data_IF_628948148536
#
_entry.id   IF_628948148536
#
_cell.length_a   1.000
_cell.length_b   1.000
_cell.length_c   1.000
_cell.angle_alpha   90.00
_cell.angle_beta   90.00
_cell.angle_gamma   90.00
#
_symmetry.space_group_name_H-M   'P 1'
#
loop_
_entity.id
_entity.type
_entity.pdbx_description
1 polymer ?
#
# COMPACT_ATOMS: atom_id res chain seq x y z
N UNK A 1 -29.25 17.60 -13.86
CA UNK A 1 -28.22 18.07 -12.73
C UNK A 1 -27.52 19.33 -13.06
N UNK A 2 -27.71 20.13 -11.84
CA UNK A 2 -26.66 21.34 -12.12
C UNK A 2 -25.51 20.75 -11.53
N UNK A 3 -24.55 22.07 -12.19
CA UNK A 3 -22.73 21.89 -12.46
C UNK A 3 -22.33 22.51 -10.47
N UNK A 4 -23.43 23.01 -9.63
CA UNK A 4 -22.93 22.74 -8.38
C UNK A 4 -23.28 21.57 -7.91
N UNK A 5 -24.39 20.59 -7.92
CA UNK A 5 -24.27 19.29 -7.72
C UNK A 5 -23.29 18.41 -8.61
N UNK A 6 -22.66 18.66 -9.31
CA UNK A 6 -21.44 17.67 -9.76
C UNK A 6 -20.36 17.60 -9.09
N UNK A 7 -20.10 19.53 -8.80
CA UNK A 7 -18.81 19.51 -8.37
C UNK A 7 -19.27 19.45 -6.59
N UNK A 8 -20.40 18.69 -6.11
CA UNK A 8 -20.46 18.26 -4.87
C UNK A 8 -20.09 16.65 -4.88
N UNK A 9 -20.69 15.77 -5.71
CA UNK A 9 -20.46 14.53 -6.30
C UNK A 9 -18.97 14.40 -6.37
N UNK A 10 -17.96 15.17 -6.97
CA UNK A 10 -16.67 15.12 -7.07
C UNK A 10 -16.02 14.92 -5.61
N UNK A 11 -16.41 16.26 -4.75
CA UNK A 11 -15.71 15.87 -3.48
C UNK A 11 -16.16 14.71 -2.49
N UNK A 12 -17.73 14.46 -3.06
CA UNK A 12 -17.78 13.51 -1.93
C UNK A 12 -17.12 12.37 -2.32
N UNK A 13 -16.76 11.88 -3.70
CA UNK A 13 -15.78 10.95 -4.12
C UNK A 13 -14.45 11.20 -3.49
N UNK A 14 -13.78 12.29 -3.59
CA UNK A 14 -12.91 12.63 -2.56
C UNK A 14 -12.46 11.84 -1.66
N UNK A 15 -13.61 12.61 -0.60
CA UNK A 15 -13.57 12.13 0.55
C UNK A 15 -13.70 10.99 0.94
N UNK A 16 -14.07 9.96 0.07
CA UNK A 16 -14.56 8.75 0.17
C UNK A 16 -13.42 8.00 0.23
N UNK A 17 -12.57 8.04 -1.08
CA UNK A 17 -11.09 7.60 -1.46
C UNK A 17 -10.32 8.09 -0.01
N UNK A 18 -10.03 9.31 0.46
CA UNK A 18 -9.80 9.74 1.61
C UNK A 18 -9.66 8.14 2.77
N UNK A 19 -11.03 8.06 3.06
CA UNK A 19 -11.75 7.54 3.66
C UNK A 19 -11.07 5.90 3.65
N UNK A 20 -11.06 5.21 2.25
CA UNK A 20 -10.76 4.62 1.51
C UNK A 20 -8.85 4.00 2.19
N UNK A 21 -8.51 5.64 1.69
CA UNK A 21 -6.96 5.74 2.47
C UNK A 21 -7.02 5.26 3.51
N UNK A 22 -7.47 6.00 4.60
CA UNK A 22 -7.44 5.65 5.82
C UNK A 22 -7.28 4.46 6.29
N UNK A 23 -8.45 3.65 5.72
CA UNK A 23 -8.51 2.05 6.05
C UNK A 23 -7.81 1.02 5.66
N UNK A 24 -6.95 1.51 4.44
CA UNK A 24 -6.15 0.70 4.31
C UNK A 24 -4.61 0.65 5.00
N UNK A 25 -3.93 2.73 5.23
CA UNK A 25 -3.01 2.12 6.10
C UNK A 25 -3.50 2.16 7.52
N UNK A 26 -4.64 2.11 8.26
CA UNK A 26 -4.73 1.52 9.36
C UNK A 26 -4.35 -0.56 9.26
N UNK A 27 -4.78 -0.96 8.38
CA UNK A 27 -4.30 -2.39 8.16
C UNK A 27 -3.26 -2.48 8.09
N UNK A 28 -2.36 -2.10 7.06
CA UNK A 28 -1.09 -1.53 7.18
C UNK A 28 -0.03 -1.94 8.65
N UNK A 29 -0.52 -0.96 9.45
CA UNK A 29 -0.25 -0.43 10.48
C UNK A 29 -0.36 -1.85 11.54
N UNK A 30 -1.62 -2.35 11.71
CA UNK A 30 -2.26 -3.74 12.04
C UNK A 30 -1.25 -4.72 11.80
N UNK A 31 -0.89 -5.21 10.73
CA UNK A 31 0.02 -5.59 9.55
C UNK A 31 1.06 -5.58 10.82
N UNK A 32 1.88 -5.00 10.51
CA UNK A 32 2.96 -4.41 11.00
C UNK A 32 3.37 -4.80 12.69
N UNK A 33 2.50 -4.25 13.23
CA UNK A 33 2.94 -4.36 14.49
C UNK A 33 2.21 -5.62 14.86
N UNK A 34 1.48 -6.74 14.10
CA UNK A 34 1.47 -8.16 14.37
C UNK A 34 2.40 -9.02 13.83
N UNK A 35 3.68 -7.84 13.33
CA UNK A 35 4.64 -8.63 12.68
C UNK A 35 5.24 -8.43 13.94
N UNK A 36 5.90 -7.35 14.21
CA UNK A 36 6.47 -7.35 15.17
C UNK A 36 6.51 -7.84 16.54
N UNK A 37 4.78 -7.49 16.67
CA UNK A 37 4.73 -8.52 18.37
C UNK A 37 4.85 -10.26 18.26
N UNK A 38 4.60 -10.28 17.03
CA UNK A 38 4.07 -11.74 16.59
C UNK A 38 2.98 -12.29 17.39
N UNK A 39 1.89 -11.40 17.43
CA UNK A 39 0.74 -11.25 17.61
C UNK A 39 -0.53 -11.80 16.37
N UNK A 40 -0.69 -13.57 16.70
CA UNK A 40 -1.38 -14.16 15.29
C UNK A 40 -2.61 -14.00 15.41
N UNK A 41 -3.09 -13.45 16.48
CA UNK A 41 -4.75 -13.03 17.06
C UNK A 41 -4.60 -11.95 15.91
N UNK A 42 -4.14 -10.77 15.87
CA UNK A 42 -4.47 -9.55 15.34
C UNK A 42 -3.75 -9.91 13.79
N UNK A 43 -2.62 -11.01 13.27
CA UNK A 43 -2.59 -11.07 11.90
C UNK A 43 -3.66 -11.89 11.32
N UNK A 44 -4.54 -12.55 12.09
CA UNK A 44 -5.37 -13.62 11.51
C UNK A 44 -6.64 -12.66 11.36
N UNK A 45 -6.91 -11.23 12.14
CA UNK A 45 -7.68 -10.11 11.76
C UNK A 45 -7.55 -9.56 10.96
N UNK A 46 -6.32 -9.02 10.51
CA UNK A 46 -5.56 -8.48 9.35
C UNK A 46 -5.94 -9.82 8.08
N UNK A 47 -5.60 -10.52 8.50
CA UNK A 47 -5.85 -11.45 6.41
C UNK A 47 -7.24 -12.00 6.53
N UNK A 48 -7.86 -11.91 7.46
CA UNK A 48 -9.55 -12.01 6.93
C UNK A 48 -10.35 -10.79 6.58
N UNK A 49 -9.53 -9.21 6.35
CA UNK A 49 -10.05 -8.07 6.66
C UNK A 49 -10.42 -7.34 5.52
N UNK A 50 -10.11 -8.50 4.15
CA UNK A 50 -10.17 -7.28 2.65
C UNK A 50 -11.46 -7.30 2.62
N UNK A 51 -12.57 -8.04 2.79
CA UNK A 51 -13.66 -7.93 2.19
C UNK A 51 -14.25 -6.50 2.13
N UNK A 52 -13.91 -6.12 3.49
CA UNK A 52 -14.44 -4.81 3.18
C UNK A 52 -13.82 -3.60 2.59
N UNK A 53 -12.77 -3.84 2.27
CA UNK A 53 -11.65 -2.58 1.58
C UNK A 53 -12.19 -3.04 -0.22
N UNK A 54 -12.92 -4.32 -0.28
CA UNK A 54 -12.89 -4.94 -1.47
C UNK A 54 -14.67 -3.87 -2.09
N UNK A 55 -15.49 -3.97 -0.96
CA UNK A 55 -17.14 -3.66 -0.95
C UNK A 55 -16.75 -2.09 -1.12
N UNK A 56 -16.04 -1.66 -0.37
CA UNK A 56 -15.73 -0.14 -0.75
C UNK A 56 -14.89 0.48 -1.99
N UNK A 57 -13.93 -0.79 -2.37
CA UNK A 57 -13.35 -0.51 -4.23
C UNK A 57 -14.72 -0.67 -4.83
N UNK A 58 -15.37 -1.57 -4.61
CA UNK A 58 -16.51 -2.04 -6.14
C UNK A 58 -17.67 -0.63 -5.66
N UNK A 59 -18.03 0.37 -4.71
CA UNK A 59 -18.88 1.19 -4.54
C UNK A 59 -18.38 2.08 -5.44
N UNK A 60 -17.42 2.30 -4.96
CA UNK A 60 -16.39 3.54 -5.27
C UNK A 60 -16.14 3.35 -6.98
N UNK A 61 -15.62 2.05 -7.51
CA UNK A 61 -15.50 1.83 -8.72
C UNK A 61 -17.37 2.23 -9.72
N UNK A 62 -18.39 2.00 -8.84
CA UNK A 62 -19.13 2.40 -9.30
C UNK A 62 -19.71 3.75 -9.64
N UNK A 63 -19.25 4.54 -8.39
CA UNK A 63 -19.35 5.75 -8.34
C UNK A 63 -19.01 6.40 -9.30
N UNK A 64 -17.63 6.54 -9.92
CA UNK A 64 -16.53 6.85 -10.61
C UNK A 64 -17.41 6.70 -12.54
N UNK A 65 -18.06 5.01 -12.51
CA UNK A 65 -18.64 5.31 -13.59
C UNK A 65 -19.94 6.10 -13.91
N UNK A 66 -20.96 6.58 -12.98
CA UNK A 66 -21.96 6.86 -12.53
C UNK A 66 -21.11 8.24 -12.75
N UNK A 67 -20.33 9.16 -12.66
CA UNK A 67 -20.01 10.24 -12.81
C UNK A 67 -19.54 10.69 -14.13
N UNK A 68 -19.00 9.35 -14.86
CA UNK A 68 -18.68 9.14 -16.11
C UNK A 68 -19.94 9.33 -17.08
N UNK A 69 -21.10 8.41 -16.61
CA UNK A 69 -21.76 8.55 -17.86
C UNK A 69 -22.67 9.36 -17.66
N UNK A 70 -23.21 10.27 -16.68
CA UNK A 70 -24.58 10.78 -16.33
C UNK A 70 -24.04 11.86 -17.07
N UNK A 71 -23.16 12.86 -16.37
CA UNK A 71 -22.69 14.26 -16.24
C UNK A 71 -21.76 14.54 -18.07
N UNK A 72 -21.57 13.78 -18.15
CA UNK A 72 -20.58 14.11 -19.63
C UNK A 72 -19.40 15.20 -19.16
N UNK A 73 -18.18 15.09 -18.20
CA UNK A 73 -17.40 15.61 -17.69
C UNK A 73 -16.42 16.46 -18.65
N UNK A 74 -16.25 17.32 -18.01
CA UNK A 74 -15.14 18.38 -18.72
C UNK A 74 -13.91 17.88 -18.63
N UNK A 75 -12.71 18.19 -19.64
CA UNK A 75 -11.29 17.98 -19.77
C UNK A 75 -10.60 17.79 -18.35
N UNK A 76 -10.70 18.15 -17.03
CA UNK A 76 -10.24 18.46 -15.75
C UNK A 76 -10.74 17.24 -14.72
N UNK A 77 -12.10 17.75 -14.87
CA UNK A 77 -13.15 16.53 -13.91
C UNK A 77 -13.01 15.19 -14.89
N UNK A 78 -12.81 15.11 -16.04
CA UNK A 78 -12.57 13.66 -16.73
C UNK A 78 -11.02 13.08 -16.07
N UNK A 79 -10.18 13.97 -16.10
CA UNK A 79 -8.93 13.57 -15.76
C UNK A 79 -9.03 12.83 -13.88
N UNK A 80 -9.88 13.74 -13.21
CA UNK A 80 -10.22 13.23 -12.35
C UNK A 80 -10.62 12.09 -11.78
N UNK A 81 -12.01 11.87 -12.33
CA UNK A 81 -12.49 10.56 -12.13
C UNK A 81 -11.38 9.40 -13.46
N UNK A 82 -10.90 9.64 -13.67
CA UNK A 82 -9.93 8.78 -14.08
C UNK A 82 -8.85 8.45 -13.58
N UNK A 83 -8.55 9.27 -13.02
CA UNK A 83 -7.04 9.11 -12.05
C UNK A 83 -7.52 8.55 -11.04
N UNK A 84 -8.92 8.76 -10.36
CA UNK A 84 -9.48 8.62 -9.00
C UNK A 84 -9.61 6.70 -9.10
N UNK A 85 -10.51 6.08 -10.57
CA UNK A 85 -10.66 4.56 -10.69
C UNK A 85 -9.18 3.88 -10.92
N UNK A 86 -8.24 4.50 -10.89
CA UNK A 86 -6.69 3.92 -11.04
C UNK A 86 -6.86 3.96 -9.55
N UNK A 87 -6.49 5.00 -8.53
CA UNK A 87 -5.89 5.08 -7.32
C UNK A 87 -7.08 4.04 -7.07
N UNK A 88 -7.96 4.01 -6.97
CA UNK A 88 -8.77 2.72 -6.34
C UNK A 88 -8.33 1.58 -6.61
N UNK A 89 -7.92 0.97 -7.69
CA UNK A 89 -7.10 -0.10 -7.65
C UNK A 89 -5.84 -0.38 -6.84
N UNK A 90 -5.59 1.01 -7.14
CA UNK A 90 -4.02 0.95 -6.47
C UNK A 90 -4.42 1.08 -4.66
N UNK A 91 -5.06 1.12 -4.14
CA UNK A 91 -5.89 1.32 -3.00
C UNK A 91 -5.95 0.18 -2.48
N UNK A 92 -6.67 -1.17 -3.37
CA UNK A 92 -7.53 -2.06 -2.90
C UNK A 92 -6.14 -2.91 -3.31
N UNK A 93 -5.03 -3.09 -4.13
CA UNK A 93 -3.74 -3.99 -3.91
C UNK A 93 -3.47 -3.76 -2.34
N UNK A 94 -2.90 -2.14 -2.04
CA UNK A 94 -1.99 -2.29 -0.92
C UNK A 94 -3.02 -2.74 0.19
N UNK A 95 -4.15 -2.81 -0.03
CA UNK A 95 -5.38 -3.58 1.46
C UNK A 95 -4.92 -5.19 1.10
N UNK A 96 -4.46 -6.02 0.19
CA UNK A 96 -4.10 -7.27 -0.34
C UNK A 96 -3.16 -7.79 0.29
N UNK A 97 -1.88 -7.07 0.12
CA UNK A 97 -0.80 -6.83 0.67
C UNK A 97 -0.79 -6.78 2.01
N UNK A 98 -1.57 -6.00 2.60
CA UNK A 98 -1.32 -6.01 4.00
C UNK A 98 -2.62 -7.34 4.75
N UNK A 99 -3.34 -7.94 4.16
CA UNK A 99 -4.00 -8.75 4.36
C UNK A 99 -2.81 -10.68 4.11
N UNK A 100 -1.53 -10.33 3.31
CA UNK A 100 -0.99 -11.59 2.83
C UNK A 100 0.25 -11.23 4.32
N UNK A 101 0.72 -9.69 4.65
CA UNK A 101 1.71 -9.67 5.67
C UNK A 101 0.86 -10.21 7.06
N UNK A 102 -0.11 -10.16 7.05
CA UNK A 102 -1.12 -10.21 8.21
C UNK A 102 -1.13 -12.17 8.02
N UNK A 103 -1.04 -13.44 6.85
CA UNK A 103 -1.04 -14.52 7.35
C UNK A 103 0.68 -14.54 7.09
N UNK A 104 1.56 -13.93 6.85
CA UNK A 104 2.96 -14.37 7.17
C UNK A 104 2.87 -14.58 8.92
N UNK A 105 2.48 -13.52 9.66
CA UNK A 105 2.43 -13.67 10.93
C UNK A 105 1.96 -15.00 11.61
N UNK A 106 0.90 -15.31 11.12
CA UNK A 106 0.04 -16.50 11.74
C UNK A 106 0.82 -17.67 11.34
N UNK A 107 1.71 -17.96 10.25
CA UNK A 107 2.58 -19.25 9.95
C UNK A 107 4.13 -19.19 10.35
N UNK A 108 4.12 -17.75 10.94
CA UNK A 108 5.83 -17.74 12.10
C UNK A 108 5.69 -19.19 13.02
N UNK A 109 6.41 -20.02 12.96
CA UNK A 109 7.27 -20.29 14.22
C UNK A 109 7.78 -19.65 15.39
N UNK A 110 8.48 -20.09 16.26
CA UNK A 110 8.52 -19.44 17.84
C UNK A 110 9.87 -18.54 17.10
N UNK A 111 10.73 -19.00 16.40
CA UNK A 111 12.14 -18.39 16.63
C UNK A 111 12.33 -17.21 15.09
N UNK A 112 12.22 -16.00 15.29
CA UNK A 112 12.00 -15.04 14.30
C UNK A 112 13.39 -14.34 13.93
N UNK A 113 13.40 -14.28 12.20
CA UNK A 113 14.52 -13.70 12.12
C UNK A 113 14.76 -12.11 12.48
N UNK A 114 14.84 -12.22 13.93
CA UNK A 114 15.12 -10.60 14.41
C UNK A 114 16.14 -10.15 14.06
N UNK A 115 17.04 -10.15 13.47
CA UNK A 115 18.24 -9.64 13.16
C UNK A 115 17.95 -8.45 11.91
N UNK A 116 17.40 -8.79 11.32
CA UNK A 116 17.05 -7.13 10.25
C UNK A 116 15.44 -6.51 10.81
N UNK A 117 15.53 -4.67 10.87
CA UNK A 117 14.72 -4.56 11.48
C UNK A 117 13.47 -4.17 10.27
N UNK A 118 12.19 -5.02 9.94
CA UNK A 118 11.46 -5.23 9.19
C UNK A 118 10.06 -3.70 9.84
N UNK A 119 10.26 -3.34 11.02
CA UNK A 119 9.81 -2.38 11.27
C UNK A 119 10.35 -1.11 10.79
N UNK A 120 10.97 -0.74 10.65
CA UNK A 120 11.67 0.53 9.45
C UNK A 120 11.29 0.46 8.15
N UNK A 121 11.01 -0.89 7.31
CA UNK A 121 10.13 -0.81 5.99
C UNK A 121 9.31 -0.80 6.40
N UNK A 122 8.28 -1.40 7.10
CA UNK A 122 6.80 -0.89 6.92
C UNK A 122 6.82 0.42 7.03
N UNK A 123 7.50 0.84 8.34
CA UNK A 123 7.11 2.47 8.43
C UNK A 123 7.37 3.71 7.29
N UNK A 124 8.45 3.30 6.92
CA UNK A 124 8.15 3.82 5.81
C UNK A 124 7.62 3.55 4.54
N UNK A 125 7.16 2.45 4.14
CA UNK A 125 5.71 1.72 3.40
C UNK A 125 4.67 2.77 3.85
N UNK A 126 4.29 2.90 4.92
CA UNK A 126 3.04 3.56 5.13
C UNK A 126 3.43 5.10 4.86
N UNK A 127 4.10 5.39 5.68
CA UNK A 127 4.26 6.71 5.27
C UNK A 127 4.16 7.63 3.76
N UNK A 128 4.88 6.66 3.02
CA UNK A 128 4.90 6.58 1.18
C UNK A 128 3.74 6.61 0.86
N UNK A 129 2.66 5.90 1.55
CA UNK A 129 1.41 5.48 1.30
C UNK A 129 0.46 6.59 1.75
N UNK A 130 0.90 7.19 3.05
CA UNK A 130 0.00 8.28 3.60
C UNK A 130 0.14 9.88 2.92
N UNK A 131 1.37 9.70 2.56
CA UNK A 131 1.72 10.99 1.74
C UNK A 131 1.28 11.05 0.06
N UNK A 132 1.10 9.76 -0.73
CA UNK A 132 0.16 9.67 -1.75
C UNK A 132 -1.34 10.03 -1.36
N UNK A 133 -1.96 9.68 -0.46
CA UNK A 133 -3.18 10.49 -0.35
C UNK A 133 -3.65 11.64 -0.04
N UNK A 134 -2.44 11.93 0.63
CA UNK A 134 -3.00 13.33 0.71
C UNK A 134 -2.30 13.60 -0.05
N UNK A 135 -1.16 13.33 -1.42
CA UNK A 135 -1.10 14.19 -2.27
C UNK A 135 -2.32 14.45 -3.32
N UNK A 136 -3.26 13.26 -3.12
CA UNK A 136 -4.18 13.24 -3.83
C UNK A 136 -5.81 13.99 -3.38
N UNK A 137 -6.07 14.34 -2.35
CA UNK A 137 -6.79 15.26 -1.47
C UNK A 137 -6.34 16.50 -1.94
N UNK A 138 -5.19 17.15 -1.23
CA UNK A 138 -4.71 17.89 -1.54
C UNK A 138 -4.62 18.98 -3.18
N UNK A 139 -4.33 17.78 -4.03
CA UNK A 139 -4.02 18.13 -5.35
C UNK A 139 -2.78 19.06 -5.36
N UNK A 140 -1.37 18.00 -4.62
CA UNK A 140 -0.28 19.04 -4.24
C UNK A 140 0.93 18.22 -5.56
N UNK A 141 1.36 18.57 -5.92
CA UNK A 141 2.62 17.96 -7.41
C UNK A 141 3.49 17.77 -6.61
N UNK A 142 3.93 18.76 -5.23
CA UNK A 142 5.23 18.92 -4.70
C UNK A 142 5.42 17.76 -3.56
N UNK A 143 3.88 17.04 -2.80
CA UNK A 143 3.71 16.07 -2.36
C UNK A 143 4.32 14.55 -3.58
N UNK A 144 3.50 14.61 -4.63
CA UNK A 144 3.41 13.63 -5.43
C UNK A 144 5.04 13.51 -5.88
N UNK A 145 5.98 14.31 -5.78
CA UNK A 145 7.58 14.18 -6.05
C UNK A 145 8.32 13.72 -4.56
N UNK A 146 7.62 14.02 -3.69
CA UNK A 146 8.08 13.45 -2.38
C UNK A 146 7.95 12.38 -2.05
N UNK A 147 6.75 11.15 -2.62
CA UNK A 147 6.65 9.88 -2.73
C UNK A 147 7.84 9.08 -3.79
N UNK A 148 7.62 9.62 -5.25
CA UNK A 148 8.52 9.13 -5.88
C UNK A 148 10.00 8.87 -5.27
N UNK A 149 10.85 10.01 -4.87
CA UNK A 149 11.46 9.94 -4.09
C UNK A 149 12.08 9.29 -2.97
N UNK A 150 11.15 9.24 -2.12
CA UNK A 150 11.05 8.34 -0.75
C UNK A 150 11.09 6.86 -1.51
N UNK A 151 10.62 6.16 -2.61
CA UNK A 151 10.72 5.29 -3.06
C UNK A 151 11.72 4.41 -3.60
N UNK A 152 13.12 5.20 -3.48
CA UNK A 152 14.12 4.92 -4.17
C UNK A 152 15.03 4.77 -2.81
N UNK A 153 14.59 5.10 -1.07
CA UNK A 153 15.16 4.88 -0.17
C UNK A 153 14.62 3.68 0.17
N UNK A 154 13.11 3.46 0.39
CA UNK A 154 12.60 1.95 0.07
C UNK A 154 13.32 0.79 -0.34
N UNK A 155 13.43 0.96 -2.20
CA UNK A 155 14.16 0.28 -2.40
C UNK A 155 15.64 -0.14 -2.14
N UNK A 156 16.50 0.70 -1.63
CA UNK A 156 17.42 0.34 -1.10
C UNK A 156 17.41 -0.30 0.51
N UNK A 157 16.60 -0.35 1.11
CA UNK A 157 16.26 -0.68 2.75
C UNK A 157 15.97 -2.04 2.21
N UNK A 158 15.10 -2.69 1.62
CA UNK A 158 14.63 -3.54 1.08
C UNK A 158 15.86 -4.65 0.92
N UNK A 159 16.35 -3.89 -0.21
CA UNK A 159 18.02 -4.83 -1.25
C UNK A 159 18.73 -5.34 0.68
N UNK A 160 19.11 -3.79 1.18
CA UNK A 160 19.87 -3.87 2.24
C UNK A 160 19.31 -5.21 3.41
N UNK A 161 18.16 -5.39 3.85
CA UNK A 161 17.37 -6.13 4.41
C UNK A 161 17.76 -7.49 3.90
N UNK A 162 17.44 -7.41 2.65
CA UNK A 162 17.91 -9.10 1.70
C UNK A 162 19.42 -9.28 1.98
N UNK A 163 20.58 -8.35 1.72
CA UNK A 163 21.60 -8.51 2.05
C UNK A 163 21.62 -9.27 3.22
N UNK A 164 21.41 -8.38 4.58
CA UNK A 164 21.87 -8.71 5.74
C UNK A 164 21.10 -10.22 6.22
N UNK A 165 19.88 -10.40 5.65
CA UNK A 165 19.18 -11.91 5.90
C UNK A 165 20.51 -12.70 5.33
N UNK A 166 21.22 -12.90 3.88
CA UNK A 166 21.89 -13.86 3.14
C UNK A 166 22.98 -13.69 4.11
N UNK A 167 23.45 -12.76 4.50
CA UNK A 167 25.06 -12.39 5.68
C UNK A 167 24.88 -13.51 7.20
N UNK A 168 23.36 -13.22 7.28
CA UNK A 168 23.35 -14.37 8.63
C UNK A 168 23.23 -15.44 8.15
N UNK A 169 22.71 -16.32 7.06
CA UNK A 169 22.64 -17.55 7.00
C UNK A 169 23.98 -18.07 6.52
N UNK A 170 24.70 -17.05 5.79
CA UNK A 170 26.46 -17.53 5.08
C UNK A 170 26.90 -17.86 6.58
N UNK A 171 26.17 -17.09 7.57
CA UNK A 171 27.26 -17.74 9.55
C UNK A 171 26.46 -18.04 10.84
N UNK A 172 25.73 -18.99 10.07
CA UNK A 172 24.35 -19.60 10.76
C UNK A 172 24.20 -20.71 10.57
N UNK A 173 24.89 -21.76 11.99
CA UNK A 173 25.26 -22.72 11.73
C UNK A 173 23.89 -23.55 12.43
N UNK A 174 23.06 -24.06 11.18
CA UNK A 174 21.67 -24.67 11.70
C UNK A 174 21.80 -26.26 11.86
N UNK A 175 21.21 -27.10 12.70
CA UNK A 175 21.47 -28.41 12.99
C UNK A 175 20.10 -28.98 12.27
N UNK A 176 20.17 -30.13 11.78
CA UNK A 176 19.00 -30.42 10.80
C UNK A 176 18.10 -30.64 11.11
N UNK A 177 17.63 -30.58 12.73
CA UNK A 177 16.26 -30.11 12.86
C UNK A 177 15.62 -28.77 13.08
N UNK A 178 16.59 -28.05 12.84
CA UNK A 178 16.52 -26.15 12.94
C UNK A 178 16.26 -25.94 11.25
N UNK A 179 16.98 -26.79 9.92
CA UNK A 179 16.62 -26.36 9.40
C UNK A 179 16.02 -26.09 8.21
N UNK A 180 14.78 -26.71 8.93
CA UNK A 180 13.39 -26.88 8.14
C UNK A 180 12.27 -25.30 8.37
N UNK A 181 12.52 -24.90 9.92
CA UNK A 181 12.17 -24.08 10.86
C UNK A 181 13.23 -22.40 9.77
N UNK A 182 14.28 -23.04 9.98
CA UNK A 182 15.20 -21.72 9.54
C UNK A 182 14.81 -21.05 7.26
N UNK A 183 14.56 -22.17 7.45
CA UNK A 183 14.23 -22.13 5.54
C UNK A 183 12.49 -21.27 5.34
N UNK A 184 11.67 -21.82 6.90
CA UNK A 184 10.68 -21.21 6.38
C UNK A 184 10.63 -19.77 6.67
N UNK A 185 11.00 -19.39 7.89
CA UNK A 185 11.35 -18.15 8.58
C UNK A 185 12.13 -17.36 7.28
N UNK A 186 13.02 -17.44 6.44
CA UNK A 186 13.97 -17.23 5.81
C UNK A 186 12.61 -16.76 4.05
N UNK A 187 12.27 -17.79 3.73
CA UNK A 187 10.59 -17.54 3.15
C UNK A 187 10.06 -16.41 3.69
N UNK A 188 9.36 -16.34 4.37
CA UNK A 188 8.89 -15.42 5.06
C UNK A 188 8.75 -14.01 4.95
N UNK A 189 10.20 -13.87 5.51
CA UNK A 189 10.84 -12.81 5.47
C UNK A 189 11.16 -12.23 4.78
N UNK A 190 11.47 -12.73 3.12
CA UNK A 190 12.06 -12.16 1.93
C UNK A 190 10.36 -11.79 1.47
N UNK A 191 9.27 -12.89 1.45
CA UNK A 191 7.71 -12.06 1.34
C UNK A 191 7.57 -11.01 1.67
N UNK A 192 7.54 -10.65 3.06
CA UNK A 192 7.16 -9.52 3.81
C UNK A 192 8.07 -8.43 3.12
N UNK A 193 9.20 -8.57 3.23
CA UNK A 193 10.04 -7.41 2.28
C UNK A 193 9.71 -7.04 1.25
N UNK A 194 9.51 -7.94 0.33
CA UNK A 194 9.15 -7.90 -1.23
C UNK A 194 7.68 -7.58 -1.08
N UNK A 195 6.79 -8.02 -0.40
CA UNK A 195 4.92 -7.17 -0.27
C UNK A 195 5.38 -5.82 0.49
N UNK A 196 6.27 -5.34 1.68
CA UNK A 196 6.28 -4.28 1.83
C UNK A 196 6.67 -3.35 0.66
N UNK A 197 7.98 -3.12 -0.35
CA UNK A 197 8.60 -2.74 -1.83
C UNK A 197 7.41 -2.67 -2.63
N UNK A 198 6.63 -3.82 -2.70
CA UNK A 198 5.11 -3.44 -3.41
C UNK A 198 4.45 -2.51 -3.33
N UNK A 199 3.86 -2.46 -1.66
CA UNK A 199 3.46 -0.93 -1.23
C UNK A 199 4.09 0.20 -1.38
N UNK A 200 5.13 0.46 -1.63
CA UNK A 200 5.52 1.75 -2.23
C UNK A 200 5.39 1.98 -3.73
N UNK A 201 5.79 0.71 -4.40
CA UNK A 201 5.41 0.93 -5.71
C UNK A 201 3.82 1.27 -5.91
N UNK A 202 2.67 1.10 -5.13
CA UNK A 202 1.38 1.18 -5.20
C UNK A 202 1.20 2.69 -5.12
N UNK A 203 1.88 2.83 -4.03
CA UNK A 203 2.37 4.34 -3.26
C UNK A 203 2.56 5.55 -5.01
N UNK A 204 3.71 5.32 -5.15
CA UNK A 204 4.13 5.94 -6.25
C UNK A 204 2.63 6.02 -7.89
N UNK A 205 2.16 5.07 -7.93
CA UNK A 205 1.48 4.87 -9.00
C UNK A 205 -0.05 5.85 -8.42
N UNK A 206 -0.11 5.82 -7.03
CA UNK A 206 -1.38 6.95 -7.11
C UNK A 206 -0.60 8.54 -6.97
N UNK A 207 0.20 8.24 -6.81
CA UNK A 207 1.38 10.04 -7.02
C UNK A 207 1.16 10.11 -8.44
N UNK A 208 1.79 9.33 -9.68
CA UNK A 208 1.87 9.41 -10.67
C UNK A 208 0.40 9.47 -10.86
N UNK A 209 -0.68 8.85 -10.50
CA UNK A 209 -2.61 9.13 -11.40
C UNK A 209 -2.63 10.55 -10.69
N UNK A 210 -2.13 11.30 -9.71
CA UNK A 210 -2.49 12.23 -8.86
C UNK A 210 -1.72 13.63 -9.86
N UNK A 211 -0.12 13.17 -10.19
CA UNK A 211 0.16 14.14 -10.80
C UNK A 211 -0.09 14.76 -12.61
N UNK A 212 -0.43 13.69 -12.48
CA UNK A 212 -1.09 13.53 -14.13
C UNK A 212 -2.42 13.93 -14.05
N UNK A 213 -3.21 14.03 -13.04
CA UNK A 213 -4.54 14.78 -12.55
C UNK A 213 -4.88 16.08 -12.45
N UNK A 214 -3.66 16.53 -12.02
CA UNK A 214 -3.38 17.99 -11.92
C UNK A 214 -2.76 18.73 -12.99
N UNK A 215 -1.49 18.40 -13.12
CA UNK A 215 -0.60 19.09 -13.93
C UNK A 215 -0.63 18.26 -15.82
N UNK A 216 -0.74 17.02 -15.67
CA UNK A 216 -0.84 16.66 -16.89
C UNK A 216 0.50 15.94 -17.60
N UNK A 217 1.15 15.81 -16.16
CA UNK A 217 2.35 15.36 -16.24
C UNK A 217 2.38 14.24 -15.71
N UNK A 218 3.17 13.09 -16.95
CA UNK A 218 3.05 11.62 -17.29
C UNK A 218 4.73 11.37 -16.86
N UNK A 219 5.28 12.00 -16.07
CA UNK A 219 6.92 11.94 -15.79
C UNK A 219 6.76 10.97 -14.93
N UNK A 220 5.96 10.78 -13.80
CA UNK A 220 6.16 9.73 -12.83
C UNK A 220 5.24 8.12 -13.28
N UNK A 221 4.36 8.27 -14.74
CA UNK A 221 4.23 7.07 -15.55
C UNK A 221 4.72 6.59 -16.20
N UNK A 222 5.14 4.77 -15.55
CA UNK A 222 6.20 4.56 -15.98
C UNK A 222 5.36 3.05 -17.01
#
# INVERSE_FOLDING_TARGET
MTRDSYESQLDELKADVEAMGDLVVERLRDAATAYEEGDESLGATVADGDETINELYLELESDCIDLLALQQPVAGDLRLVAATFKILTDLERIGDLASNLGRYVQSAGDERLTAVPVADIADMAIAQVETAIEAYVEADPGLCRTVASHDTDLDQRCEAAADDLVRFLVNYEATPDELEALLADTQRFLLTVRDLERVGDHAVNIAARTLYMIDNDDGLIY
#
